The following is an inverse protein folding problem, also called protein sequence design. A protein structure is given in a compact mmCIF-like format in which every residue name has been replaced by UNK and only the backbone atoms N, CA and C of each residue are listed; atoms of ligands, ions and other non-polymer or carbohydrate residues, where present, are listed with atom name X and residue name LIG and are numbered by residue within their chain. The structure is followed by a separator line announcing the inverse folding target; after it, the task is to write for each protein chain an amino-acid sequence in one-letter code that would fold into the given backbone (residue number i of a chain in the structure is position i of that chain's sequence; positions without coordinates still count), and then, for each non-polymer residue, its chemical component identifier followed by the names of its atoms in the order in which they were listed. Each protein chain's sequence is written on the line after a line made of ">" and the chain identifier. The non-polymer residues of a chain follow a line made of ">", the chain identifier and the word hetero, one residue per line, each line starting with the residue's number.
data_IF_260564323741
#
_entry.id   IF_260564323741
#
_cell.length_a   1.000
_cell.length_b   1.000
_cell.length_c   1.000
_cell.angle_alpha   90.00
_cell.angle_beta   90.00
_cell.angle_gamma   90.00
#
_symmetry.space_group_name_H-M   'P 1'
#
loop_
_entity.id
_entity.type
_entity.pdbx_description
1 polymer ?
#
# COMPACT_ATOMS: atom_id res chain seq x y z
N UNK A 1 14.74 0.55 -16.10
CA UNK A 1 15.06 1.59 -15.27
C UNK A 1 15.27 1.19 -14.30
N UNK A 2 16.18 0.71 -13.19
CA UNK A 2 17.22 0.60 -12.14
C UNK A 2 16.97 1.58 -11.32
N UNK A 3 16.31 2.12 -10.40
CA UNK A 3 16.31 3.50 -9.80
C UNK A 3 17.17 2.91 -7.99
N UNK A 4 17.59 4.00 -7.62
CA UNK A 4 18.32 3.46 -6.27
C UNK A 4 17.03 3.36 -5.47
N UNK A 5 17.06 2.45 -4.66
CA UNK A 5 16.09 2.07 -3.50
C UNK A 5 16.29 2.73 -2.49
N UNK A 6 15.34 3.45 -1.82
CA UNK A 6 15.79 4.10 -0.64
C UNK A 6 16.11 3.02 0.39
N UNK A 7 16.65 2.80 1.72
CA UNK A 7 17.74 1.93 2.54
C UNK A 7 16.61 1.24 3.23
N UNK A 8 15.67 1.01 3.60
CA UNK A 8 14.63 0.60 3.98
C UNK A 8 13.98 -0.22 2.72
N UNK A 9 13.78 -0.10 1.44
CA UNK A 9 14.05 -1.11 1.04
C UNK A 9 15.11 -1.87 0.26
N UNK A 10 16.01 -1.29 0.72
CA UNK A 10 17.43 -2.05 -0.12
C UNK A 10 17.61 -3.40 0.87
N UNK A 11 17.46 -2.74 2.19
CA UNK A 11 17.33 -3.97 3.55
C UNK A 11 16.58 -5.15 3.29
N UNK A 12 15.72 -4.66 2.51
CA UNK A 12 14.05 -5.96 2.08
C UNK A 12 15.12 -6.85 1.15
N UNK A 13 15.93 -6.31 0.14
CA UNK A 13 16.25 -6.91 -0.96
C UNK A 13 17.58 -7.82 -0.39
N UNK A 14 18.31 -7.18 0.53
CA UNK A 14 19.42 -7.83 0.49
C UNK A 14 19.36 -8.97 1.73
N UNK A 15 18.10 -8.58 2.63
CA UNK A 15 18.10 -9.46 3.89
C UNK A 15 17.39 -10.29 3.40
N UNK A 16 16.17 -10.70 2.60
CA UNK A 16 15.46 -11.50 2.19
C UNK A 16 16.25 -13.19 2.63
N UNK A 17 15.93 -14.15 3.05
CA UNK A 17 16.31 -15.24 2.90
C UNK A 17 15.85 -16.11 1.91
N UNK A 18 16.54 -17.06 1.05
CA UNK A 18 16.25 -17.59 -0.16
C UNK A 18 14.74 -18.53 0.28
N UNK A 19 15.25 -19.03 1.48
CA UNK A 19 13.55 -19.68 2.22
C UNK A 19 12.61 -19.07 1.82
N UNK A 20 12.21 -17.91 2.01
CA UNK A 20 11.03 -17.19 1.78
C UNK A 20 10.78 -16.35 0.19
N UNK A 21 11.98 -16.29 -0.20
CA UNK A 21 12.14 -16.35 -1.79
C UNK A 21 11.41 -17.60 -2.20
N UNK A 22 12.12 -18.61 -1.70
CA UNK A 22 11.55 -19.75 -2.68
C UNK A 22 10.02 -20.10 -2.25
N UNK A 23 9.72 -20.03 -0.87
CA UNK A 23 7.84 -19.99 -0.71
C UNK A 23 6.85 -18.77 -1.13
N UNK A 24 8.09 -18.06 -1.89
CA UNK A 24 7.45 -16.74 -2.89
C UNK A 24 7.15 -17.16 -4.35
N UNK A 25 8.02 -18.21 -4.62
CA UNK A 25 8.52 -18.72 -6.42
C UNK A 25 9.41 -17.41 -6.73
N UNK A 26 9.72 -16.86 -6.25
CA UNK A 26 10.44 -15.80 -6.63
C UNK A 26 12.14 -15.50 -6.50
N UNK A 27 12.93 -15.19 -7.57
CA UNK A 27 14.23 -14.80 -6.84
C UNK A 27 14.51 -13.61 -6.31
N UNK A 28 15.65 -12.77 -5.94
CA UNK A 28 16.14 -11.90 -5.72
C UNK A 28 16.39 -10.31 -6.54
N UNK A 29 16.28 -10.62 -8.00
CA UNK A 29 16.36 -9.83 -8.99
C UNK A 29 14.86 -10.10 -9.38
N UNK A 30 14.12 -10.53 -9.04
CA UNK A 30 12.76 -10.01 -9.32
C UNK A 30 12.37 -9.59 -8.11
N UNK A 31 12.24 -9.78 -6.95
CA UNK A 31 11.99 -9.33 -5.72
C UNK A 31 12.22 -7.75 -5.84
N UNK A 32 13.94 -7.27 -6.41
CA UNK A 32 14.28 -6.02 -6.77
C UNK A 32 13.56 -5.25 -7.58
N UNK A 33 13.02 -6.14 -8.82
CA UNK A 33 11.97 -5.67 -9.96
C UNK A 33 11.12 -5.37 -9.24
N UNK A 34 10.66 -5.77 -8.37
CA UNK A 34 9.30 -5.51 -7.63
C UNK A 34 8.95 -4.44 -6.71
N UNK A 35 10.58 -3.79 -6.23
CA UNK A 35 10.00 -3.27 -5.30
C UNK A 35 10.35 -2.18 -5.62
N UNK A 36 11.15 -2.10 -7.04
CA UNK A 36 11.32 -0.86 -7.77
C UNK A 36 10.25 -0.10 -8.56
N UNK A 37 9.53 -1.37 -8.90
CA UNK A 37 8.47 -0.76 -9.54
C UNK A 37 7.43 -0.16 -8.23
N UNK A 38 7.28 -0.65 -7.49
CA UNK A 38 6.68 0.15 -5.96
C UNK A 38 7.01 1.42 -5.28
N UNK A 39 8.50 1.34 -5.61
CA UNK A 39 9.02 2.85 -5.20
C UNK A 39 9.25 3.79 -6.32
N UNK A 40 8.94 3.74 -7.73
CA UNK A 40 8.31 4.29 -8.45
C UNK A 40 7.10 4.82 -8.84
N UNK A 41 6.21 3.61 -8.44
CA UNK A 41 4.98 4.30 -7.96
C UNK A 41 4.38 5.43 -6.85
N UNK A 42 5.05 4.87 -5.93
CA UNK A 42 4.76 5.42 -4.70
C UNK A 42 5.35 6.60 -4.51
N UNK A 43 6.52 6.97 -5.49
CA UNK A 43 6.81 8.09 -5.59
C UNK A 43 5.90 9.12 -6.48
N UNK A 44 5.67 8.43 -7.41
CA UNK A 44 4.59 9.04 -8.62
C UNK A 44 3.40 9.28 -8.11
N UNK A 45 2.87 8.37 -8.08
CA UNK A 45 1.44 8.82 -7.66
C UNK A 45 0.94 8.68 -5.91
N UNK A 46 1.76 8.36 -4.86
CA UNK A 46 0.81 8.62 -3.75
C UNK A 46 0.90 10.17 -3.11
N UNK A 47 0.06 10.58 -2.58
CA UNK A 47 0.11 11.94 -1.29
C UNK A 47 0.83 11.77 -0.94
N UNK A 48 1.78 13.19 -1.26
CA UNK A 48 2.80 13.50 -0.44
C UNK A 48 2.40 14.14 1.15
N UNK A 49 3.11 14.19 1.72
CA UNK A 49 2.84 15.29 3.49
C UNK A 49 2.03 16.01 2.85
N UNK A 50 1.20 17.29 3.60
CA UNK A 50 0.66 18.15 3.08
C UNK A 50 -0.32 18.03 1.92
N UNK A 51 -0.27 17.44 0.87
CA UNK A 51 -0.96 17.59 -0.21
C UNK A 51 -2.68 17.13 0.03
N UNK A 52 -3.56 17.22 -0.26
CA UNK A 52 -4.46 17.16 -0.25
C UNK A 52 -4.99 15.28 -0.09
N UNK A 53 -5.90 14.71 0.94
CA UNK A 53 -6.40 13.16 0.81
C UNK A 53 -6.84 13.18 -0.54
N UNK A 54 -6.74 11.91 -1.25
CA UNK A 54 -7.44 11.33 -2.12
C UNK A 54 -8.44 10.96 -1.83
N UNK A 55 -9.57 11.64 -2.83
CA UNK A 55 -11.16 10.95 -2.42
C UNK A 55 -11.55 9.64 -2.54
N UNK A 56 -12.35 9.02 -1.56
CA UNK A 56 -12.46 7.82 -1.93
C UNK A 56 -13.82 7.74 -1.52
N UNK A 57 -14.63 6.65 -2.24
CA UNK A 57 -16.35 6.49 -2.23
C UNK A 57 -15.87 4.99 -1.99
N UNK A 58 -16.56 4.55 -0.62
CA UNK A 58 -16.65 3.27 -0.17
C UNK A 58 -17.71 2.54 0.30
N UNK A 59 -18.13 1.54 0.11
CA UNK A 59 -19.51 0.82 0.85
C UNK A 59 -18.80 0.19 2.09
N UNK A 60 -19.75 0.28 2.92
CA UNK A 60 -19.67 0.00 4.49
C UNK A 60 -20.04 -0.94 4.49
N UNK A 61 -19.44 -2.10 5.55
CA UNK A 61 -19.76 -3.52 5.69
C UNK A 61 -20.62 -3.04 7.06
N UNK A 62 -21.96 -4.19 6.93
CA UNK A 62 -22.77 -4.16 8.61
C UNK A 62 -22.49 -5.04 9.76
N UNK A 63 -22.64 -4.96 10.59
CA UNK A 63 -22.46 -5.60 11.82
C UNK A 63 -22.00 -7.75 11.54
N UNK A 64 -22.49 -7.73 10.44
CA UNK A 64 -21.90 -9.24 10.19
C UNK A 64 -21.02 -9.11 8.97
N UNK A 65 -20.50 -7.90 8.53
CA UNK A 65 -19.29 -8.25 7.92
C UNK A 65 -19.63 -8.20 6.25
N UNK A 66 -20.93 -8.12 5.78
CA UNK A 66 -21.77 -8.03 4.41
C UNK A 66 -22.09 -6.53 4.15
N UNK A 67 -21.59 -6.54 2.81
CA UNK A 67 -22.09 -5.00 2.01
C UNK A 67 -23.71 -4.55 3.01
N UNK A 68 -23.44 -3.51 3.23
CA UNK A 68 -24.45 -2.61 3.31
C UNK A 68 -25.70 -1.86 2.65
N UNK A 69 -25.40 -1.50 1.41
CA UNK A 69 -25.76 -0.55 0.50
C UNK A 69 -25.08 0.86 0.50
N UNK A 70 -24.63 1.03 2.11
CA UNK A 70 -24.49 2.95 2.33
C UNK A 70 -23.01 3.00 1.69
N UNK A 71 -22.69 4.20 1.36
CA UNK A 71 -21.76 4.36 1.01
C UNK A 71 -21.27 5.36 1.63
N UNK A 72 -19.60 5.33 1.79
CA UNK A 72 -19.16 6.56 2.83
C UNK A 72 -18.09 7.19 1.58
N UNK A 73 -17.92 8.85 1.53
CA UNK A 73 -16.91 9.29 0.64
C UNK A 73 -15.93 9.97 2.12
N UNK A 74 -14.98 10.27 1.65
CA UNK A 74 -13.45 11.00 2.84
C UNK A 74 -14.08 12.19 2.74
N UNK A 75 -14.55 12.97 1.83
CA UNK A 75 -14.61 14.52 1.94
C UNK A 75 -15.69 14.96 2.85
N UNK A 76 -16.24 13.84 3.66
CA UNK A 76 -17.37 14.19 4.57
C UNK A 76 -17.02 14.36 5.58
N UNK A 77 -15.82 13.89 5.71
CA UNK A 77 -14.90 13.99 7.25
C UNK A 77 -14.40 15.13 6.80
N UNK A 78 -14.44 15.98 6.36
CA UNK A 78 -13.57 17.33 6.13
C UNK A 78 -13.98 18.38 7.32
N UNK A 79 -12.51 18.87 8.13
CA UNK A 79 -12.26 19.49 9.13
C UNK A 79 -12.50 18.69 10.85
N UNK A 80 -12.53 17.56 10.74
CA UNK A 80 -12.11 16.42 11.45
C UNK A 80 -10.77 15.39 11.20
N UNK A 81 -10.07 15.16 12.32
CA UNK A 81 -8.56 14.22 11.86
C UNK A 81 -9.24 12.52 11.63
N UNK A 82 -8.77 11.94 10.73
CA UNK A 82 -9.54 10.85 10.30
C UNK A 82 -7.95 9.78 10.34
N UNK A 83 -8.37 8.59 10.72
CA UNK A 83 -7.11 7.72 10.58
C UNK A 83 -7.28 6.72 9.79
N UNK A 84 -6.79 6.70 8.53
CA UNK A 84 -7.05 5.20 7.48
C UNK A 84 -5.88 4.02 7.73
N UNK A 85 -6.74 3.06 8.36
CA UNK A 85 -6.04 1.55 8.48
C UNK A 85 -6.35 0.49 7.52
N UNK A 86 -5.62 0.09 6.64
CA UNK A 86 -5.74 -1.16 5.59
C UNK A 86 -5.43 -1.83 6.76
N UNK A 87 -6.23 -3.12 6.47
CA UNK A 87 -5.79 -4.00 7.00
C UNK A 87 -6.28 -5.62 6.02
N UNK A 88 -5.84 -6.92 6.13
CA UNK A 88 -6.08 -8.04 5.71
C UNK A 88 -7.46 -8.74 5.96
N UNK A 89 -8.70 -8.78 5.45
CA UNK A 89 -9.85 -9.36 5.90
C UNK A 89 -9.22 -10.95 5.18
N UNK A 90 -8.63 -11.69 5.69
CA UNK A 90 -8.36 -13.09 5.09
C UNK A 90 -8.33 -14.38 6.13
#
# INVERSE_FOLDING_TARGET
>A
MSIELPEKFESIVVNASDDWLNTRGMTRDELRKFIEKRVIRDNELSPKIGDDAPELDLERLNSNGTRSGETVRLSSYFGKPVGLIFGSYT
#
